data_IF_349014287874
#
_entry.id   IF_349014287874
#
_cell.length_a   1.000
_cell.length_b   1.000
_cell.length_c   1.000
_cell.angle_alpha   90.00
_cell.angle_beta   90.00
_cell.angle_gamma   90.00
#
_symmetry.space_group_name_H-M   'P 1'
#
loop_
_entity.id
_entity.type
_entity.pdbx_description
1 polymer ?
#
# COMPACT_ATOMS: atom_id res chain seq x y z
N UNK A 1 20.06 -4.96 6.15
CA UNK A 1 18.61 -5.37 6.90
C UNK A 1 17.63 -4.53 5.60
N UNK A 2 16.31 -5.60 5.65
CA UNK A 2 15.44 -5.38 4.48
C UNK A 2 14.61 -4.90 5.91
N UNK A 3 13.23 -4.08 5.66
CA UNK A 3 12.40 -3.49 6.27
C UNK A 3 11.28 -3.87 5.17
N UNK A 4 9.96 -4.43 5.89
CA UNK A 4 8.94 -4.80 4.17
C UNK A 4 7.48 -5.23 5.31
N UNK A 5 7.00 -4.97 4.45
CA UNK A 5 5.32 -5.70 5.44
C UNK A 5 5.72 -7.22 5.72
N UNK A 6 4.72 -7.68 6.71
CA UNK A 6 4.30 -8.28 7.74
C UNK A 6 3.82 -9.57 6.59
N UNK A 7 4.46 -10.74 6.09
CA UNK A 7 4.34 -11.84 5.38
C UNK A 7 4.30 -11.52 3.94
N UNK A 8 4.72 -10.55 3.56
CA UNK A 8 5.62 -10.50 1.92
C UNK A 8 6.86 -10.89 1.42
N UNK A 9 7.33 -12.30 2.19
CA UNK A 9 8.24 -12.48 1.63
C UNK A 9 7.97 -14.44 2.26
N UNK A 10 8.24 -15.26 1.57
CA UNK A 10 8.32 -16.61 2.34
C UNK A 10 9.90 -16.65 3.12
N UNK A 11 10.06 -17.18 4.04
CA UNK A 11 11.09 -17.48 4.72
C UNK A 11 12.43 -18.40 4.05
N UNK A 12 11.83 -19.66 3.01
CA UNK A 12 12.58 -20.45 2.31
C UNK A 12 13.86 -19.46 1.37
N UNK A 13 12.70 -18.10 0.60
CA UNK A 13 13.58 -17.34 -0.23
C UNK A 13 14.66 -16.64 0.18
N UNK A 14 14.47 -15.88 1.96
CA UNK A 14 15.26 -15.47 2.54
C UNK A 14 16.83 -16.04 2.72
N UNK A 15 16.26 -17.65 2.98
CA UNK A 15 17.43 -18.73 3.61
C UNK A 15 18.08 -18.86 1.68
N UNK A 16 17.53 -19.30 0.96
CA UNK A 16 17.55 -19.60 -0.61
C UNK A 16 18.91 -18.51 -0.94
N UNK A 17 18.47 -16.70 -0.69
CA UNK A 17 19.30 -16.06 -1.25
C UNK A 17 20.65 -16.03 -0.08
N UNK A 18 20.69 -16.54 1.42
CA UNK A 18 22.02 -16.11 1.98
C UNK A 18 22.37 -17.14 1.48
N UNK A 19 22.64 -18.35 1.32
CA UNK A 19 22.83 -19.93 0.85
C UNK A 19 23.94 -19.53 -0.03
N UNK A 20 23.36 -18.81 -1.68
CA UNK A 20 23.53 -18.54 -3.03
C UNK A 20 24.60 -17.20 -2.71
N UNK A 21 24.49 -16.19 -2.27
CA UNK A 21 25.05 -14.96 -2.08
C UNK A 21 25.95 -15.12 -0.98
N UNK A 22 26.08 -15.51 0.39
CA UNK A 22 26.65 -15.58 1.77
C UNK A 22 26.64 -14.03 2.33
N UNK A 23 25.54 -13.41 1.91
CA UNK A 23 24.88 -12.59 2.61
C UNK A 23 24.04 -12.65 3.82
N UNK A 24 24.18 -11.93 4.85
CA UNK A 24 23.28 -12.36 5.92
C UNK A 24 21.61 -11.57 5.43
N UNK A 25 20.92 -12.03 6.36
CA UNK A 25 19.56 -10.92 6.26
C UNK A 25 19.09 -10.49 7.31
N UNK A 26 19.10 -9.62 7.58
CA UNK A 26 18.39 -9.16 9.15
C UNK A 26 16.80 -8.37 8.67
N UNK A 27 15.92 -9.18 9.03
CA UNK A 27 14.62 -8.92 8.00
C UNK A 27 13.62 -8.33 9.26
N UNK A 28 13.23 -7.32 8.55
CA UNK A 28 12.20 -6.48 10.11
C UNK A 28 10.77 -6.38 9.23
N UNK A 29 9.91 -6.09 9.90
CA UNK A 29 8.49 -6.36 9.15
C UNK A 29 7.48 -4.74 10.16
N UNK A 30 6.85 -4.93 9.43
CA UNK A 30 6.08 -3.22 9.70
C UNK A 30 4.26 -4.08 9.25
N UNK A 31 3.13 -3.18 10.00
CA UNK A 31 2.06 -3.22 9.90
C UNK A 31 0.91 -2.29 8.51
N UNK A 32 1.52 -1.01 8.87
CA UNK A 32 1.32 0.56 7.96
C UNK A 32 2.75 1.20 7.53
N UNK A 33 2.51 1.52 6.17
CA UNK A 33 3.32 2.45 5.73
C UNK A 33 3.82 3.49 6.65
N UNK A 34 3.22 3.91 7.53
CA UNK A 34 3.12 5.15 8.73
C UNK A 34 4.07 4.72 9.45
N UNK A 35 3.80 3.59 9.89
CA UNK A 35 4.49 2.55 10.69
C UNK A 35 6.01 2.64 10.63
N UNK A 36 6.56 2.17 9.59
CA UNK A 36 7.27 1.97 8.46
C UNK A 36 8.37 2.94 8.46
N UNK A 37 7.51 4.21 7.98
CA UNK A 37 8.34 5.59 7.96
C UNK A 37 8.87 6.06 9.50
N UNK A 38 7.85 5.57 10.40
CA UNK A 38 7.99 6.45 12.03
C UNK A 38 9.58 5.21 12.36
N UNK A 39 9.74 4.31 11.90
CA UNK A 39 10.83 3.39 12.68
C UNK A 39 11.61 3.77 11.57
N UNK A 40 11.95 4.11 10.27
CA UNK A 40 12.84 4.60 9.55
C UNK A 40 13.29 6.01 10.33
N UNK A 41 12.88 6.75 10.64
CA UNK A 41 12.69 8.34 11.18
C UNK A 41 13.24 8.12 11.80
N UNK A 42 13.17 6.98 12.61
CA UNK A 42 13.86 6.86 14.25
C UNK A 42 15.31 6.73 14.12
N UNK A 43 15.95 6.36 13.32
CA UNK A 43 17.74 6.58 13.03
C UNK A 43 18.16 5.35 13.81
N UNK A 44 17.59 4.64 14.59
CA UNK A 44 18.07 3.57 15.29
C UNK A 44 18.90 2.56 14.68
N UNK A 45 18.25 2.40 13.11
CA UNK A 45 18.54 0.86 12.16
C UNK A 45 19.00 1.44 11.09
N UNK A 46 19.68 1.36 10.09
CA UNK A 46 19.97 1.59 8.88
C UNK A 46 19.58 0.26 8.21
N UNK A 47 18.66 0.81 7.41
CA UNK A 47 17.95 0.02 6.18
C UNK A 47 18.87 -0.26 4.55
N UNK A 48 19.04 -1.22 3.96
CA UNK A 48 19.48 -1.53 2.76
C UNK A 48 18.59 -1.46 1.87
N UNK A 49 17.11 -2.14 2.33
CA UNK A 49 15.68 -2.23 1.00
C UNK A 49 14.73 -1.82 1.88
N UNK A 50 13.94 -1.07 1.95
CA UNK A 50 12.69 -0.72 1.82
C UNK A 50 11.70 -0.95 1.00
N UNK A 51 10.62 -1.98 1.47
CA UNK A 51 9.19 -2.34 0.65
C UNK A 51 8.23 -1.25 1.15
N UNK A 52 7.35 -0.72 0.34
CA UNK A 52 6.70 0.48 0.82
C UNK A 52 5.49 0.76 -0.36
N UNK A 53 4.54 1.20 0.28
CA UNK A 53 3.53 2.26 -0.92
C UNK A 53 3.61 2.84 -1.53
N UNK A 54 3.33 3.31 -3.16
CA UNK A 54 3.76 3.81 -3.62
C UNK A 54 4.12 5.44 -3.26
N UNK A 55 2.82 6.05 -2.77
CA UNK A 55 2.77 7.10 -2.13
C UNK A 55 3.71 7.26 -1.07
N UNK A 56 4.44 6.20 -0.40
CA UNK A 56 5.56 6.55 0.71
C UNK A 56 6.93 6.02 0.33
N UNK A 57 6.95 5.80 -0.97
CA UNK A 57 7.96 5.69 -1.98
C UNK A 57 8.41 7.46 -2.53
N UNK A 58 7.26 7.38 -2.54
CA UNK A 58 7.45 9.29 -3.34
C UNK A 58 7.70 9.89 -2.21
N UNK A 59 7.67 9.90 -1.58
CA UNK A 59 7.78 10.71 0.11
C UNK A 59 9.07 10.91 0.32
N UNK A 60 10.06 9.84 0.31
CA UNK A 60 10.84 9.16 0.54
C UNK A 60 12.31 9.37 -0.60
N UNK A 61 11.40 9.48 -1.78
CA UNK A 61 12.22 10.30 -2.85
C UNK A 61 12.09 12.07 -2.61
N UNK A 62 11.00 12.26 -2.46
CA UNK A 62 11.05 13.82 -2.51
C UNK A 62 11.93 14.63 -1.04
N UNK A 63 12.15 13.54 0.05
CA UNK A 63 12.73 14.21 1.24
C UNK A 63 14.19 13.55 0.94
N UNK A 64 14.71 13.01 -0.49
CA UNK A 64 16.15 12.66 -0.36
C UNK A 64 16.73 11.44 0.70
N UNK A 65 15.78 10.86 0.94
CA UNK A 65 16.01 9.96 1.78
C UNK A 65 16.76 8.47 1.40
N UNK A 66 16.36 8.47 0.05
CA UNK A 66 16.55 6.89 -1.33
C UNK A 66 17.99 7.49 -1.80
N UNK A 67 18.73 6.17 -2.25
CA UNK A 67 20.16 6.13 -2.76
C UNK A 67 19.19 5.68 -4.87
N UNK A 68 19.89 6.13 -5.40
CA UNK A 68 20.08 5.90 -7.16
C UNK A 68 20.10 3.86 -6.77
N UNK A 69 19.23 3.04 -7.70
CA UNK A 69 19.71 2.27 -7.65
C UNK A 69 20.82 1.53 -8.67
N UNK A 70 21.56 0.99 -8.52
CA UNK A 70 22.67 0.56 -9.84
C UNK A 70 22.24 -0.94 -10.69
N UNK A 71 20.94 -0.56 -11.39
CA UNK A 71 20.57 -1.63 -12.34
C UNK A 71 21.83 -2.48 -12.80
N UNK A 72 22.81 -2.33 -13.41
CA UNK A 72 23.54 -3.20 -13.60
C UNK A 72 24.29 -4.39 -12.92
N UNK A 73 23.41 -4.28 -11.46
CA UNK A 73 23.76 -5.33 -10.35
C UNK A 73 23.14 -6.14 -10.44
N UNK A 74 21.71 -5.57 -11.06
CA UNK A 74 20.33 -6.46 -11.42
C UNK A 74 20.05 -7.28 -12.51
N UNK A 75 20.58 -8.49 -12.57
CA UNK A 75 20.47 -8.75 -13.73
C UNK A 75 19.11 -9.63 -14.14
N UNK A 76 18.61 -9.96 -13.25
CA UNK A 76 17.25 -10.41 -12.73
C UNK A 76 15.52 -9.49 -13.44
N UNK A 77 16.08 -8.07 -13.36
CA UNK A 77 15.39 -6.65 -13.73
C UNK A 77 14.54 -6.81 -15.07
N UNK A 78 15.08 -7.14 -16.05
CA UNK A 78 14.42 -7.94 -17.33
C UNK A 78 12.86 -8.47 -17.28
N UNK A 79 13.22 -9.60 -15.88
CA UNK A 79 12.10 -10.51 -15.81
C UNK A 79 11.17 -9.65 -15.24
N UNK A 80 11.09 -8.18 -15.05
CA UNK A 80 9.97 -7.67 -14.48
C UNK A 80 8.87 -7.17 -15.66
N UNK A 81 7.42 -7.27 -15.63
CA UNK A 81 6.59 -7.25 -16.36
C UNK A 81 6.63 -5.50 -16.58
N UNK A 82 7.23 -5.35 -17.93
CA UNK A 82 7.14 -3.82 -18.25
C UNK A 82 6.14 -2.66 -17.69
N UNK A 83 4.72 -3.45 -17.65
CA UNK A 83 3.87 -2.51 -16.96
C UNK A 83 3.38 -2.07 -15.82
N UNK A 84 4.17 -2.56 -14.82
CA UNK A 84 4.63 -2.40 -13.60
C UNK A 84 5.90 -1.45 -13.36
N UNK A 85 7.27 -1.40 -14.24
CA UNK A 85 7.42 -0.55 -14.43
C UNK A 85 6.84 0.73 -15.07
N UNK A 86 5.93 0.45 -15.84
CA UNK A 86 5.50 2.26 -16.42
C UNK A 86 4.50 2.32 -15.25
N UNK A 87 3.92 1.73 -14.15
CA UNK A 87 3.29 2.59 -13.41
C UNK A 87 4.11 2.73 -12.75
N UNK A 88 5.09 2.55 -12.17
CA UNK A 88 6.26 3.07 -11.02
C UNK A 88 6.57 4.62 -11.36
N UNK A 89 6.62 5.00 -12.88
CA UNK A 89 6.79 6.43 -13.10
C UNK A 89 6.01 7.13 -12.70
N UNK A 90 4.66 7.10 -12.39
CA UNK A 90 3.69 7.76 -11.56
C UNK A 90 4.38 8.40 -10.21
N UNK A 91 5.11 8.00 -9.53
CA UNK A 91 6.14 7.83 -8.43
C UNK A 91 7.73 8.57 -8.49
N UNK A 92 8.07 7.78 -9.45
CA UNK A 92 9.86 7.41 -9.30
C UNK A 92 9.95 7.18 -11.37
N UNK A 93 9.54 9.29 -12.04
CA UNK A 93 9.78 9.49 -13.06
C UNK A 93 10.72 8.54 -14.29
N UNK A 94 11.98 9.15 -13.31
CA UNK A 94 13.03 8.36 -14.20
C UNK A 94 13.43 6.79 -13.75
N UNK A 95 12.69 6.30 -13.21
CA UNK A 95 12.77 4.53 -12.72
C UNK A 95 14.25 4.65 -12.01
N UNK A 96 14.71 5.22 -10.98
CA UNK A 96 16.06 5.76 -10.49
C UNK A 96 15.89 4.79 -9.13
N UNK A 97 14.91 4.99 -8.19
CA UNK A 97 14.93 3.95 -6.87
C UNK A 97 14.21 3.07 -6.68
N UNK A 98 13.66 2.61 -7.66
CA UNK A 98 12.30 2.04 -7.38
C UNK A 98 12.32 0.64 -7.95
N UNK A 99 11.93 -0.53 -7.06
CA UNK A 99 11.42 -2.04 -8.56
C UNK A 99 10.56 -2.27 -8.06
N UNK A 100 8.87 -2.79 -8.87
CA UNK A 100 7.92 -3.15 -8.72
C UNK A 100 8.19 -4.79 -7.96
N UNK A 101 7.28 -4.76 -6.92
CA UNK A 101 7.86 -6.12 -6.09
C UNK A 101 6.54 -6.44 -5.67
N UNK A 102 5.15 -5.67 -5.35
CA UNK A 102 3.77 -6.89 -5.39
C UNK A 102 2.84 -5.68 -5.69
N UNK A 103 2.18 -5.87 -6.78
CA UNK A 103 0.81 -5.08 -7.19
C UNK A 103 -0.81 -5.69 -6.63
N UNK A 104 -1.62 -5.16 -6.34
CA UNK A 104 -2.72 -5.28 -5.88
C UNK A 104 -3.84 -4.60 -6.69
N UNK A 105 -5.13 -4.77 -6.40
CA UNK A 105 -6.43 -3.52 -6.83
C UNK A 105 -6.98 -3.77 -5.30
N UNK A 106 -7.35 -2.91 -5.23
CA UNK A 106 -8.72 -2.09 -4.25
C UNK A 106 -9.38 -2.85 -4.42
N UNK A 107 -10.99 -3.66 -3.57
CA UNK A 107 -12.24 -4.23 -4.14
C UNK A 107 -12.98 -4.84 -2.79
N UNK A 108 -14.36 -4.80 -2.99
CA UNK A 108 -15.10 -5.10 -1.92
C UNK A 108 -15.19 -6.85 -1.77
N UNK A 109 -14.51 -7.76 -0.55
CA UNK A 109 -14.75 -8.84 -0.74
C UNK A 109 -16.25 -9.32 0.40
N UNK A 110 -17.21 -9.77 -0.15
CA UNK A 110 -18.53 -9.66 0.39
C UNK A 110 -18.87 -11.72 0.57
N UNK A 111 -19.63 -11.68 1.59
CA UNK A 111 -20.44 -12.99 2.11
C UNK A 111 -21.47 -13.04 1.08
N UNK A 112 -21.54 -13.99 0.24
CA UNK A 112 -22.37 -13.95 -0.84
C UNK A 112 -23.95 -14.52 -0.04
N UNK A 113 -23.51 -14.91 1.59
CA UNK A 113 -25.07 -15.41 1.87
C UNK A 113 -25.85 -14.53 2.78
N UNK A 114 -25.25 -13.51 2.54
CA UNK A 114 -25.52 -12.35 3.82
C UNK A 114 -25.92 -11.02 2.55
N UNK A 115 -25.26 -11.10 1.73
CA UNK A 115 -24.97 -9.29 1.18
C UNK A 115 -25.45 -10.14 -0.21
N UNK A 116 -26.68 -8.94 -0.43
CA UNK A 116 -27.40 -9.01 -2.15
C UNK A 116 -26.35 -8.62 -3.14
N UNK A 117 -26.16 -9.64 -4.38
CA UNK A 117 -25.04 -8.91 -5.18
C UNK A 117 -26.00 -8.11 -5.94
N UNK A 118 -27.29 -7.86 -6.09
CA UNK A 118 -27.79 -6.16 -6.64
C UNK A 118 -27.40 -5.59 -5.84
N UNK A 119 -26.91 -5.32 -4.76
CA UNK A 119 -26.00 -4.18 -3.76
C UNK A 119 -25.12 -3.84 -4.42
N UNK A 120 -24.32 -4.93 -4.81
CA UNK A 120 -22.63 -4.87 -4.79
C UNK A 120 -22.36 -4.12 -6.25
N UNK A 121 -23.10 -2.89 -7.12
CA UNK A 121 -23.28 -2.46 -8.29
C UNK A 121 -22.17 -1.50 -7.85
N UNK A 122 -22.03 -0.71 -6.47
CA UNK A 122 -20.99 0.37 -6.37
C UNK A 122 -20.23 0.33 -4.89
N UNK A 123 -19.54 1.40 -4.66
CA UNK A 123 -18.89 1.56 -2.84
C UNK A 123 -19.53 2.00 -2.19
N UNK A 124 -21.49 2.58 -2.70
CA UNK A 124 -22.18 3.04 -1.89
C UNK A 124 -23.09 1.96 -0.85
N UNK A 125 -22.12 0.46 -1.25
CA UNK A 125 -22.80 -0.49 0.07
C UNK A 125 -22.38 -0.39 1.03
N UNK A 126 -21.04 0.08 1.07
CA UNK A 126 -20.52 0.16 2.33
C UNK A 126 -21.15 1.47 3.02
N UNK A 127 -21.81 2.69 2.44
CA UNK A 127 -22.49 3.16 3.44
C UNK A 127 -23.75 2.78 3.64
N UNK A 128 -24.41 1.37 3.06
CA UNK A 128 -25.88 1.21 3.29
C UNK A 128 -26.21 0.81 4.68
N UNK A 129 -26.95 1.32 5.37
CA UNK A 129 -27.41 0.99 6.63
C UNK A 129 -27.92 -0.52 7.10
N UNK A 130 -28.92 -1.62 5.61
CA UNK A 130 -28.92 -2.73 5.61
C UNK A 130 -27.77 -3.49 6.36
N UNK A 131 -26.14 -3.10 5.74
CA UNK A 131 -25.54 -4.09 6.61
C UNK A 131 -24.49 -3.06 7.79
N UNK A 132 -25.24 -2.65 9.02
CA UNK A 132 -24.70 -1.59 9.81
C UNK A 132 -24.00 -2.70 10.28
N UNK A 133 -22.86 -2.90 11.03
CA UNK A 133 -22.58 -3.99 12.42
C UNK A 133 -21.42 -4.83 11.30
N UNK A 134 -21.52 -4.83 10.33
CA UNK A 134 -21.40 -5.94 9.49
C UNK A 134 -19.91 -5.63 7.98
N UNK A 135 -19.86 -4.26 8.29
CA UNK A 135 -18.90 -3.85 7.57
C UNK A 135 -17.44 -3.82 7.63
N UNK A 136 -16.57 -4.79 6.99
CA UNK A 136 -14.94 -4.41 7.57
C UNK A 136 -14.24 -3.25 7.01
N UNK A 137 -13.65 -2.34 7.42
CA UNK A 137 -12.60 -1.56 6.44
C UNK A 137 -11.33 -1.68 6.62
N UNK A 138 -10.41 -1.57 6.10
CA UNK A 138 -8.92 -1.51 6.33
C UNK A 138 -8.39 -0.22 7.04
N UNK A 139 -7.37 -0.92 7.85
CA UNK A 139 -6.73 -0.04 8.77
C UNK A 139 -5.74 0.81 8.15
N UNK A 140 -6.09 1.37 7.08
CA UNK A 140 -5.13 2.11 6.22
C UNK A 140 -5.70 3.38 5.70
N UNK A 141 -4.82 4.54 6.29
CA UNK A 141 -5.46 5.61 5.74
C UNK A 141 -6.17 6.08 4.27
N UNK A 142 -5.15 5.89 3.52
CA UNK A 142 -5.33 6.07 1.68
C UNK A 142 -6.29 5.14 1.61
N UNK A 143 -6.24 3.66 1.69
CA UNK A 143 -7.22 2.30 1.24
C UNK A 143 -8.53 3.11 1.57
N UNK A 144 -8.81 3.51 3.05
CA UNK A 144 -9.93 4.02 3.58
C UNK A 144 -10.79 5.21 2.86
N UNK A 145 -9.65 6.13 2.45
CA UNK A 145 -10.29 7.18 1.77
C UNK A 145 -10.53 6.85 0.42
N UNK A 146 -10.05 5.74 -0.29
CA UNK A 146 -10.17 5.28 -1.82
C UNK A 146 -11.35 5.44 -1.97
N UNK A 147 -12.91 4.83 -0.98
CA UNK A 147 -14.34 4.60 -1.25
C UNK A 147 -14.93 5.48 -1.64
N UNK A 148 -14.77 6.81 -0.59
CA UNK A 148 -15.73 7.93 -0.43
C UNK A 148 -14.97 8.97 -1.67
N UNK A 149 -13.93 8.82 -1.40
CA UNK A 149 -12.87 9.71 -3.23
C UNK A 149 -13.63 9.65 -4.75
N UNK A 150 -13.95 7.98 -4.56
CA UNK A 150 -14.57 7.32 -5.74
C UNK A 150 -15.90 7.67 -5.69
N UNK A 151 -16.80 7.92 -4.88
CA UNK A 151 -17.85 7.98 -4.62
C UNK A 151 -18.43 9.95 -4.93
N UNK A 152 -17.20 10.51 -4.84
CA UNK A 152 -17.51 11.77 -4.89
C UNK A 152 -17.21 12.46 -6.30
N UNK A 153 -16.58 11.13 -6.83
CA UNK A 153 -15.47 11.54 -8.29
C UNK A 153 -14.50 12.35 -8.28
N UNK A 154 -14.05 12.33 -7.00
CA UNK A 154 -12.48 12.95 -6.94
C UNK A 154 -11.53 11.86 -7.22
N UNK A 155 -10.08 12.09 -7.37
CA UNK A 155 -9.19 11.56 -7.54
C UNK A 155 -8.62 10.94 -6.23
N UNK A 156 -8.23 9.36 -5.67
CA UNK A 156 -7.80 9.17 -5.01
C UNK A 156 -6.10 9.47 -5.08
N UNK A 157 -5.93 10.16 -5.46
CA UNK A 157 -4.73 11.38 -5.47
C UNK A 157 -4.79 12.50 -5.67
N UNK A 158 -6.25 13.09 -4.84
CA UNK A 158 -6.28 14.94 -4.66
C UNK A 158 -5.58 15.02 -3.23
N UNK A 159 -4.80 15.80 -3.25
CA UNK A 159 -4.07 16.95 -2.38
C UNK A 159 -4.93 18.29 -2.13
N UNK A 160 -6.11 18.28 -2.70
CA UNK A 160 -7.18 19.37 -2.22
C UNK A 160 -8.01 19.03 -1.20
N UNK A 161 -7.82 19.96 -0.38
CA UNK A 161 -8.21 19.84 1.22
C UNK A 161 -9.56 19.82 1.35
N UNK A 162 -10.52 20.66 0.28
CA UNK A 162 -11.62 20.41 0.20
C UNK A 162 -12.35 19.27 -0.07
N UNK A 163 -11.89 18.71 -1.08
CA UNK A 163 -12.19 17.32 -1.67
C UNK A 163 -11.87 16.34 -0.40
N UNK A 164 -10.44 16.36 0.20
CA UNK A 164 -10.29 15.29 1.59
C UNK A 164 -11.31 15.50 2.90
N UNK A 165 -11.87 16.72 2.45
CA UNK A 165 -12.50 16.92 3.72
C UNK A 165 -14.23 16.44 3.44
N UNK A 166 -14.68 16.52 2.37
CA UNK A 166 -15.65 16.60 2.35
C UNK A 166 -15.70 14.39 2.02
N UNK A 167 -14.61 13.73 2.02
CA UNK A 167 -14.16 12.66 1.74
C UNK A 167 -14.49 11.72 3.06
N UNK A 168 -13.74 13.01 4.06
CA UNK A 168 -13.66 12.45 5.65
C UNK A 168 -14.80 12.84 6.26
N UNK A 169 -15.49 13.36 5.88
CA UNK A 169 -16.70 14.37 6.45
C UNK A 169 -18.26 12.30 6.07
N UNK A 170 -17.97 12.00 4.53
CA UNK A 170 -18.32 10.91 4.54
C UNK A 170 -17.93 9.75 4.92
N UNK A 171 -16.75 9.79 5.15
CA UNK A 171 -16.28 8.37 6.21
C UNK A 171 -16.45 8.40 7.95
N UNK A 172 -16.86 9.73 8.38
CA UNK A 172 -17.29 9.70 9.36
C UNK A 172 -19.10 9.30 9.67
N UNK A 173 -19.76 9.69 8.34
CA UNK A 173 -21.02 9.39 8.11
C UNK A 173 -21.19 7.76 8.51
N UNK A 174 -20.52 7.20 8.11
CA UNK A 174 -19.67 5.36 8.06
C UNK A 174 -19.75 4.70 8.71
N UNK A 175 -18.92 5.86 9.86
CA UNK A 175 -18.42 4.69 11.08
C UNK A 175 -19.33 4.14 11.84
N UNK A 176 -20.55 4.98 12.05
CA UNK A 176 -21.07 4.17 12.83
C UNK A 176 -21.99 2.58 12.21
N UNK A 177 -21.69 2.25 10.96
CA UNK A 177 -22.00 1.18 10.46
C UNK A 177 -20.69 0.22 10.36
N UNK A 178 -19.64 0.52 10.42
CA UNK A 178 -18.24 -0.15 10.69
C UNK A 178 -18.56 -0.89 11.80
N UNK A 179 -18.00 -2.43 11.75
CA UNK A 179 -17.88 -3.28 12.64
C UNK A 179 -16.47 -3.24 13.25
N UNK A 180 -15.28 -3.13 12.55
CA UNK A 180 -14.09 -2.92 12.58
C UNK A 180 -13.22 -2.43 11.16
N UNK A 181 -12.34 -1.74 11.93
CA UNK A 181 -10.66 -1.56 11.05
C UNK A 181 -9.94 -2.48 11.65
N UNK A 182 -8.91 -3.47 10.06
CA UNK A 182 -8.06 -4.40 10.18
C UNK A 182 -6.85 -4.15 9.23
#
# INVERSE_FOLDING_TARGET
VILNYGKYIEPDVIQQFEKETGITIKYEEYESPEEMYTKYKAGSIKYDLICTSDYMIQKLINEGEVLEMDYDNIPLYENIDPTYVEFSKAFDPETKYTLPYFFGTLGILYNKTMVDEADMDSWNVLWNPKYKGQIIMENSVRDTFVPALRLLDYSINTTDEDELNEALSMLCDQKDLVYSYL
#
